data_IF_552931614785
#
_entry.id   IF_552931614785
#
_cell.length_a   1.000
_cell.length_b   1.000
_cell.length_c   1.000
_cell.angle_alpha   90.00
_cell.angle_beta   90.00
_cell.angle_gamma   90.00
#
_symmetry.space_group_name_H-M   'P 1'
#
loop_
_entity.id
_entity.type
_entity.pdbx_description
1 polymer ?
#
# COMPACT_ATOMS: atom_id res chain seq x y z
N UNK A 1 -4.02 -25.44 -1.01
CA UNK A 1 -4.18 -24.68 0.26
C UNK A 1 -3.94 -23.33 -0.14
N UNK A 2 -5.26 -22.54 0.87
CA UNK A 2 -5.62 -21.15 0.32
C UNK A 2 -4.53 -19.97 1.57
N UNK A 3 -3.84 -19.19 1.69
CA UNK A 3 -3.37 -18.37 2.19
C UNK A 3 -4.52 -17.27 2.47
N UNK A 4 -4.95 -17.01 3.66
CA UNK A 4 -5.57 -15.45 3.83
C UNK A 4 -4.63 -14.40 4.41
N UNK A 5 -4.97 -13.12 3.39
CA UNK A 5 -4.34 -12.14 3.44
C UNK A 5 -5.25 -10.73 4.19
N UNK A 6 -4.35 -10.27 4.88
CA UNK A 6 -4.71 -8.72 5.43
C UNK A 6 -4.47 -8.12 5.02
N UNK A 7 -5.40 -6.71 5.24
CA UNK A 7 -5.02 -5.38 4.42
C UNK A 7 -4.58 -4.37 5.59
N UNK A 8 -3.75 -3.74 5.10
CA UNK A 8 -3.12 -2.06 6.16
C UNK A 8 -3.70 -1.39 5.07
N UNK A 9 -4.53 0.14 5.76
CA UNK A 9 -4.58 0.98 4.69
C UNK A 9 -4.31 2.60 5.81
N UNK A 10 -4.06 3.26 5.14
CA UNK A 10 -3.39 4.71 5.60
C UNK A 10 -4.59 5.52 5.17
N UNK A 11 -4.67 6.41 5.90
CA UNK A 11 -5.58 7.80 5.26
C UNK A 11 -4.81 9.21 5.51
N UNK A 12 -5.11 10.17 4.80
CA UNK A 12 -4.54 11.44 5.27
C UNK A 12 -5.53 12.27 5.87
N UNK A 13 -5.30 13.77 6.17
CA UNK A 13 -5.96 14.49 7.22
C UNK A 13 -7.16 14.98 6.93
N UNK A 14 -7.28 14.32 5.66
CA UNK A 14 -8.31 15.07 4.90
C UNK A 14 -9.82 13.81 4.56
N UNK A 15 -9.16 12.45 4.94
CA UNK A 15 -9.92 11.09 5.18
C UNK A 15 -9.62 9.95 3.62
N UNK A 16 -8.73 11.08 3.02
CA UNK A 16 -8.56 9.61 1.73
C UNK A 16 -7.73 9.18 1.75
N UNK A 17 -7.76 7.83 1.39
CA UNK A 17 -6.75 7.18 1.10
C UNK A 17 -5.47 7.02 0.64
N UNK A 18 -4.46 6.35 1.07
CA UNK A 18 -3.26 7.31 0.31
C UNK A 18 -2.02 6.33 0.15
N UNK A 19 -2.51 5.22 1.10
CA UNK A 19 -2.03 3.48 0.42
C UNK A 19 -2.78 2.76 1.37
N UNK A 20 -2.73 1.63 0.41
CA UNK A 20 -3.51 0.51 0.82
C UNK A 20 -2.10 -0.53 0.58
N UNK A 21 -1.99 -1.97 1.64
CA UNK A 21 -0.94 -3.24 1.61
C UNK A 21 -1.55 -4.38 1.77
N UNK A 22 -1.53 -5.27 1.43
CA UNK A 22 -1.61 -6.46 1.74
C UNK A 22 -0.59 -7.44 1.80
N UNK A 23 -0.49 -8.51 2.70
CA UNK A 23 -0.05 -9.20 3.28
C UNK A 23 -0.21 -10.89 3.62
N UNK A 24 0.41 -11.55 3.81
CA UNK A 24 -0.48 -13.14 4.20
C UNK A 24 -0.77 -12.96 5.59
N UNK A 25 -1.76 -13.44 6.18
CA UNK A 25 -2.00 -13.27 7.46
C UNK A 25 -0.70 -13.58 8.48
N UNK A 26 -1.02 -13.07 9.42
CA UNK A 26 -0.02 -13.26 10.64
C UNK A 26 1.43 -12.44 10.21
N UNK A 27 1.72 -11.82 8.99
CA UNK A 27 2.91 -11.00 8.62
C UNK A 27 2.80 -9.59 9.28
N UNK A 28 4.00 -9.31 10.16
CA UNK A 28 3.97 -7.73 10.57
C UNK A 28 4.51 -6.39 9.45
N UNK A 29 4.11 -5.45 10.15
CA UNK A 29 4.67 -4.39 9.37
C UNK A 29 5.97 -4.09 8.93
N UNK A 30 6.79 -4.68 10.01
CA UNK A 30 8.31 -4.81 9.69
C UNK A 30 8.58 -5.82 8.76
N UNK A 31 7.80 -6.47 8.31
CA UNK A 31 8.41 -7.53 7.29
C UNK A 31 8.18 -7.69 5.74
N UNK A 32 9.07 -7.92 5.19
CA UNK A 32 9.39 -7.63 3.38
C UNK A 32 8.24 -8.26 3.22
N UNK A 33 7.14 -8.79 3.44
CA UNK A 33 5.89 -9.46 2.60
C UNK A 33 4.49 -8.85 2.41
N UNK A 34 4.91 -7.43 1.77
CA UNK A 34 3.63 -6.69 1.29
C UNK A 34 3.04 -5.96 -0.08
N UNK A 35 2.68 -6.35 -0.71
CA UNK A 35 2.15 -5.69 -1.72
C UNK A 35 2.02 -4.05 -1.67
N UNK A 36 2.07 -2.80 -2.17
CA UNK A 36 1.38 -1.97 -1.67
C UNK A 36 1.45 -0.79 -2.52
N UNK A 37 0.15 -0.13 -2.36
CA UNK A 37 -0.72 0.44 -3.31
C UNK A 37 -0.45 2.10 -3.04
N UNK A 38 -0.50 3.15 -3.51
CA UNK A 38 -0.59 4.57 -3.61
C UNK A 38 -1.19 5.14 -4.22
N UNK A 39 -2.37 5.62 -3.63
CA UNK A 39 -3.47 6.56 -4.25
C UNK A 39 -3.17 8.26 -4.48
N UNK A 40 -3.20 8.64 -5.65
CA UNK A 40 -2.95 9.76 -6.16
C UNK A 40 -4.44 10.46 -6.58
N UNK A 41 -4.16 11.51 -5.86
CA UNK A 41 -5.57 12.99 -6.01
C UNK A 41 -4.96 14.03 -6.59
N UNK A 42 -5.75 14.22 -7.83
CA UNK A 42 -6.10 15.76 -7.81
C UNK A 42 -6.02 16.87 -6.62
N UNK A 43 -6.30 18.41 -6.98
CA UNK A 43 -6.41 19.11 -6.06
C UNK A 43 -8.42 19.27 -5.58
N UNK A 44 -8.70 18.87 -6.16
CA UNK A 44 -10.08 18.76 -6.25
C UNK A 44 -10.72 17.18 -5.26
N UNK A 45 -9.29 16.40 -4.87
CA UNK A 45 -9.77 15.06 -4.26
C UNK A 45 -10.26 14.20 -5.24
N UNK A 46 -9.99 14.37 -6.33
CA UNK A 46 -10.61 13.28 -7.34
C UNK A 46 -9.59 12.38 -7.28
N UNK A 47 -9.53 11.03 -7.28
CA UNK A 47 -8.55 10.04 -7.45
C UNK A 47 -8.28 9.81 -9.27
N UNK A 48 -7.08 10.00 -9.17
CA UNK A 48 -6.39 10.23 -10.95
C UNK A 48 -5.40 8.91 -10.89
N UNK A 49 -4.75 8.50 -9.66
CA UNK A 49 -4.17 7.23 -10.38
C UNK A 49 -4.11 6.59 -9.43
N UNK A 50 -3.54 5.18 -9.60
CA UNK A 50 -3.06 3.88 -8.62
C UNK A 50 -1.62 3.83 -9.02
N UNK A 51 -0.72 3.63 -8.09
CA UNK A 51 0.82 3.09 -8.09
C UNK A 51 0.92 2.43 -7.57
N UNK A 52 2.03 1.25 -7.68
CA UNK A 52 2.48 0.20 -6.78
C UNK A 52 3.84 0.52 -6.68
N UNK A 53 4.42 -0.07 -5.27
CA UNK A 53 5.48 0.33 -4.81
C UNK A 53 6.46 -0.65 -5.80
N UNK A 54 7.83 0.10 -6.20
CA UNK A 54 8.48 -1.20 -6.95
C UNK A 54 8.04 -0.99 -8.76
N UNK A 55 6.92 -0.53 -8.78
CA UNK A 55 6.28 -0.47 -10.08
C UNK A 55 5.80 -2.10 -10.10
N UNK A 56 5.51 -2.83 -9.48
CA UNK A 56 4.76 -4.02 -10.09
C UNK A 56 4.13 -4.47 -8.01
N UNK A 57 3.09 -5.92 -8.48
CA UNK A 57 2.38 -6.48 -6.93
C UNK A 57 3.14 -7.41 -6.46
N UNK A 58 4.59 -7.45 -6.19
CA UNK A 58 4.70 -8.78 -5.63
C UNK A 58 5.22 -7.74 -4.29
N UNK A 59 4.96 -8.80 -3.43
CA UNK A 59 4.81 -8.83 -1.58
C UNK A 59 5.90 -8.92 -1.06
N UNK A 60 7.12 -7.82 -1.68
CA UNK A 60 7.85 -7.94 -1.21
C UNK A 60 8.74 -6.53 -0.56
N UNK A 61 7.94 -5.87 0.07
CA UNK A 61 7.63 -4.54 0.68
C UNK A 61 7.36 -4.67 1.83
N UNK A 62 7.94 -3.90 2.67
CA UNK A 62 8.09 -3.66 3.96
C UNK A 62 6.63 -2.26 4.41
N UNK A 63 5.50 -2.80 5.13
CA UNK A 63 4.65 -1.72 5.26
C UNK A 63 5.19 -0.36 5.86
N UNK A 64 5.87 -0.58 7.07
CA UNK A 64 6.66 0.53 7.38
C UNK A 64 7.06 1.81 7.00
N UNK A 65 7.86 1.24 5.92
CA UNK A 65 8.70 2.08 4.97
C UNK A 65 7.91 2.47 3.82
N UNK A 66 6.31 2.84 3.72
CA UNK A 66 5.67 3.13 2.63
C UNK A 66 6.17 4.44 2.24
N UNK A 67 6.41 5.50 2.87
CA UNK A 67 6.26 6.81 2.47
C UNK A 67 7.41 7.29 2.01
N UNK A 68 8.33 5.99 2.33
CA UNK A 68 9.62 6.24 1.80
C UNK A 68 10.24 4.99 0.07
N UNK A 69 9.10 4.44 -0.33
CA UNK A 69 9.59 3.83 -1.29
C UNK A 69 9.03 4.52 -2.36
N UNK A 70 9.71 3.93 -3.50
CA UNK A 70 9.50 4.47 -5.00
C UNK A 70 8.16 3.94 -5.73
N UNK A 71 7.05 4.55 -6.13
CA UNK A 71 6.03 4.38 -6.45
C UNK A 71 6.01 4.74 -8.06
N UNK A 72 5.02 3.49 -8.92
CA UNK A 72 4.81 3.75 -10.35
C UNK A 72 3.64 2.94 -10.95
#
# INVERSE_FOLDING_TARGET
MREDIITALDYDGSGNLIYQGKAPAGSTKASALWTIKKFVYDGSNNLTDTQFADGNDKFDNIWNDRVSLSYS
#
